data_IF_968142918026
#
_entry.id   IF_968142918026
#
_cell.length_a   1.000
_cell.length_b   1.000
_cell.length_c   1.000
_cell.angle_alpha   90.00
_cell.angle_beta   90.00
_cell.angle_gamma   90.00
#
_symmetry.space_group_name_H-M   'P 1'
#
loop_
_entity.id
_entity.type
_entity.pdbx_description
1 polymer ?
#
# COMPACT_ATOMS: atom_id res chain seq x y z
N UNK A 1 -8.26 18.02 -0.21
CA UNK A 1 -8.16 17.43 -2.18
C UNK A 1 -7.97 15.42 -1.55
N UNK A 2 -7.05 15.07 -1.28
CA UNK A 2 -6.49 13.67 -0.69
C UNK A 2 -7.89 13.33 0.15
N UNK A 3 -8.58 14.08 1.30
CA UNK A 3 -9.51 13.08 2.21
C UNK A 3 -10.52 13.14 1.31
N UNK A 4 -11.14 13.94 0.62
CA UNK A 4 -12.52 14.29 -0.24
C UNK A 4 -12.01 12.46 -1.50
N UNK A 5 -11.31 12.64 -2.03
CA UNK A 5 -10.50 11.27 -2.82
C UNK A 5 -10.84 10.11 -1.80
N UNK A 6 -10.40 10.39 -1.13
CA UNK A 6 -10.30 8.85 -0.21
C UNK A 6 -11.36 8.35 -0.12
N UNK A 7 -12.59 9.53 0.47
CA UNK A 7 -13.55 9.02 1.22
C UNK A 7 -14.46 8.47 -0.63
N UNK A 8 -14.41 9.55 -1.30
CA UNK A 8 -15.18 9.07 -2.69
C UNK A 8 -14.72 7.96 -3.37
N UNK A 9 -13.25 7.24 -3.29
CA UNK A 9 -13.02 5.79 -3.77
C UNK A 9 -13.44 5.05 -2.60
N UNK A 10 -13.87 5.13 -1.34
CA UNK A 10 -14.34 3.92 -0.36
C UNK A 10 -15.71 4.33 -0.79
N UNK A 11 -16.72 4.97 -1.01
CA UNK A 11 -18.09 4.97 -1.14
C UNK A 11 -18.22 4.26 -2.36
N UNK A 12 -17.27 4.46 -3.32
CA UNK A 12 -17.81 3.70 -4.98
C UNK A 12 -17.26 2.60 -4.04
N UNK A 13 -16.18 2.09 -3.76
CA UNK A 13 -15.93 0.67 -4.03
C UNK A 13 -17.01 -0.04 -2.93
N UNK A 14 -17.74 0.80 -1.95
CA UNK A 14 -18.77 0.17 -1.37
C UNK A 14 -20.03 -0.25 -2.55
N UNK A 15 -20.34 1.04 -3.14
CA UNK A 15 -21.29 0.88 -4.29
C UNK A 15 -21.10 -0.31 -5.30
N UNK A 16 -19.74 -0.65 -5.74
CA UNK A 16 -19.51 -1.65 -6.58
C UNK A 16 -19.09 -3.39 -5.84
N UNK A 17 -19.63 -3.52 -4.35
CA UNK A 17 -19.24 -4.64 -3.37
C UNK A 17 -17.61 -4.95 -3.60
N UNK A 18 -16.49 -4.05 -4.00
CA UNK A 18 -15.33 -4.37 -4.10
C UNK A 18 -14.09 -3.36 -3.38
N UNK A 19 -14.23 -3.87 -1.89
CA UNK A 19 -13.40 -3.42 -1.01
C UNK A 19 -12.19 -3.03 -1.57
N UNK A 20 -11.67 -1.83 -0.86
CA UNK A 20 -10.60 -1.61 -0.92
C UNK A 20 -10.16 -0.78 0.50
N UNK A 21 -8.94 -1.70 0.90
CA UNK A 21 -7.99 -0.68 2.20
C UNK A 21 -7.50 0.50 2.09
N UNK A 22 -8.71 1.27 2.19
CA UNK A 22 -7.84 2.97 1.67
C UNK A 22 -7.46 3.18 3.43
N UNK A 23 -6.45 3.33 3.39
CA UNK A 23 -5.70 4.49 5.01
C UNK A 23 -5.26 5.69 3.96
N UNK A 24 -6.07 6.51 5.84
CA UNK A 24 -5.81 8.23 5.18
C UNK A 24 -4.23 8.13 5.95
N UNK A 25 -3.60 9.41 4.87
CA UNK A 25 -2.38 9.71 4.81
C UNK A 25 -2.57 11.10 5.82
N UNK A 26 -2.05 10.85 6.93
CA UNK A 26 -1.73 12.59 7.68
C UNK A 26 -0.40 12.15 7.79
N UNK A 27 0.75 13.15 7.12
CA UNK A 27 2.13 13.19 7.04
C UNK A 27 2.22 14.09 8.60
N UNK A 28 3.34 13.82 9.41
CA UNK A 28 3.43 14.42 10.82
C UNK A 28 5.02 14.79 10.46
N UNK A 29 5.80 14.74 9.61
CA UNK A 29 7.16 15.16 8.95
C UNK A 29 7.28 16.27 7.47
N UNK A 30 8.04 16.76 7.44
CA UNK A 30 8.67 17.91 6.41
C UNK A 30 8.79 17.03 5.42
N UNK A 31 7.96 17.75 4.24
CA UNK A 31 7.66 16.67 2.95
C UNK A 31 8.96 16.56 2.32
N UNK A 32 9.82 17.64 2.31
CA UNK A 32 11.39 17.37 1.28
C UNK A 32 11.92 15.95 2.41
N UNK A 33 12.13 15.77 3.76
CA UNK A 33 12.56 14.73 4.45
C UNK A 33 11.97 13.37 3.96
N UNK A 34 10.62 13.24 4.04
CA UNK A 34 9.64 12.00 3.42
C UNK A 34 10.43 12.00 2.08
N UNK A 35 10.71 12.60 1.18
CA UNK A 35 11.12 12.45 -0.01
C UNK A 35 12.28 11.94 -0.19
N UNK A 36 12.68 12.65 0.59
CA UNK A 36 14.69 12.10 0.97
C UNK A 36 15.03 10.86 1.19
N UNK A 37 13.91 10.42 1.78
CA UNK A 37 13.90 8.73 2.69
C UNK A 37 13.87 8.05 1.95
N UNK A 38 13.52 8.27 0.49
CA UNK A 38 13.36 7.32 -0.55
C UNK A 38 14.87 7.06 -1.31
N UNK A 39 15.71 7.57 -0.87
CA UNK A 39 16.99 7.89 -1.70
C UNK A 39 17.70 6.05 -1.33
N UNK A 40 18.18 5.81 -0.16
CA UNK A 40 18.73 4.29 0.22
C UNK A 40 17.88 3.25 -0.28
N UNK A 41 16.75 3.00 -0.47
CA UNK A 41 15.57 2.13 -0.90
C UNK A 41 16.12 1.98 -2.24
N UNK A 42 16.02 2.97 -3.15
CA UNK A 42 16.52 3.28 -4.16
C UNK A 42 18.01 3.13 -4.85
N UNK A 43 18.91 3.21 -3.55
CA UNK A 43 20.46 2.77 -3.81
C UNK A 43 20.60 1.29 -3.66
N UNK A 44 19.63 0.97 -3.02
CA UNK A 44 20.09 -0.36 -2.59
C UNK A 44 19.04 -1.44 -3.68
N UNK A 45 18.21 -1.02 -4.86
CA UNK A 45 17.91 -1.72 -5.64
C UNK A 45 16.39 -2.49 -5.06
N UNK A 46 15.06 -1.64 -3.83
CA UNK A 46 14.70 -2.23 -3.62
C UNK A 46 12.93 -1.67 -3.78
N UNK A 47 13.23 -0.20 -4.29
CA UNK A 47 12.55 0.71 -5.06
C UNK A 47 13.01 0.20 -6.98
N UNK A 48 12.31 -0.30 -7.42
CA UNK A 48 12.90 -0.29 -9.33
C UNK A 48 11.39 0.38 -9.91
N UNK A 49 12.30 0.86 -10.22
CA UNK A 49 11.19 2.38 -11.88
C UNK A 49 11.29 1.29 -12.73
N UNK A 50 10.20 1.33 -13.89
CA UNK A 50 10.20 0.90 -15.08
C UNK A 50 10.54 2.47 -16.25
N UNK A 51 11.22 2.38 -17.24
CA UNK A 51 11.84 2.94 -17.78
C UNK A 51 10.88 3.85 -18.28
N UNK A 52 9.18 3.47 -18.76
CA UNK A 52 8.16 4.33 -19.82
C UNK A 52 7.85 5.37 -18.07
N UNK A 53 8.56 5.27 -17.02
CA UNK A 53 7.96 6.36 -16.11
C UNK A 53 9.05 7.71 -16.22
N UNK A 54 9.19 8.34 -17.39
CA UNK A 54 10.08 9.02 -17.55
C UNK A 54 9.67 10.18 -17.07
N UNK A 55 8.65 10.70 -16.12
CA UNK A 55 8.25 11.72 -15.89
C UNK A 55 8.85 12.03 -14.47
N UNK A 56 8.55 10.80 -13.42
CA UNK A 56 8.58 10.51 -12.49
C UNK A 56 10.68 10.26 -12.39
N UNK A 57 10.73 9.12 -13.25
CA UNK A 57 12.36 9.76 -12.94
C UNK A 57 12.84 10.77 -13.16
N UNK A 58 12.56 11.69 -14.02
CA UNK A 58 12.99 12.85 -14.30
C UNK A 58 12.68 14.06 -12.84
N UNK A 59 11.54 13.91 -12.02
CA UNK A 59 11.39 14.40 -10.98
C UNK A 59 11.87 14.04 -10.05
N UNK A 60 12.36 12.27 -10.16
CA UNK A 60 13.38 12.03 -8.79
C UNK A 60 14.75 12.38 -8.99
N UNK A 61 15.19 12.51 -10.36
CA UNK A 61 16.82 12.92 -10.37
C UNK A 61 17.04 14.14 -10.39
N UNK A 62 15.89 15.22 -10.33
CA UNK A 62 16.13 16.79 -10.13
C UNK A 62 15.68 17.51 -8.81
N UNK A 63 15.12 16.61 -7.86
CA UNK A 63 14.02 16.68 -6.73
C UNK A 63 15.61 17.30 -5.66
N UNK A 64 15.40 18.35 -5.02
CA UNK A 64 13.55 19.07 -4.49
C UNK A 64 14.00 20.38 -5.75
N UNK A 65 14.25 20.48 -6.39
CA UNK A 65 14.13 21.30 -7.73
C UNK A 65 13.78 21.04 -8.96
N UNK A 66 13.13 20.25 -9.07
CA UNK A 66 12.08 19.71 -9.81
C UNK A 66 11.09 20.87 -9.89
N UNK A 67 10.46 21.34 -10.94
CA UNK A 67 9.16 22.15 -10.97
C UNK A 67 8.07 21.54 -10.35
N UNK A 68 7.62 20.34 -9.98
CA UNK A 68 6.72 19.26 -9.25
C UNK A 68 7.47 18.22 -8.44
N UNK A 69 6.55 17.94 -7.16
CA UNK A 69 7.15 16.93 -6.43
C UNK A 69 5.69 16.11 -6.11
N UNK A 70 4.69 15.81 -6.47
CA UNK A 70 3.83 14.67 -6.74
C UNK A 70 4.23 13.59 -6.95
N UNK A 71 4.80 13.21 -7.71
CA UNK A 71 4.89 11.65 -8.28
C UNK A 71 6.20 11.36 -6.85
N UNK A 72 6.90 11.90 -7.03
CA UNK A 72 7.94 11.55 -5.83
C UNK A 72 7.36 11.71 -4.22
N UNK A 73 6.29 12.45 -4.08
CA UNK A 73 5.58 12.11 -2.47
C UNK A 73 4.57 11.48 -2.28
N UNK A 74 4.07 10.84 -3.91
CA UNK A 74 2.69 9.72 -3.93
C UNK A 74 3.71 8.51 -3.74
N UNK A 75 5.46 8.47 -4.40
CA UNK A 75 6.01 7.06 -4.05
C UNK A 75 6.46 7.17 -2.86
N UNK A 76 6.45 8.05 -2.19
CA UNK A 76 6.92 8.20 -0.92
C UNK A 76 5.83 7.20 -0.12
N UNK A 77 4.40 7.87 -0.05
CA UNK A 77 3.23 7.56 0.30
C UNK A 77 2.93 5.88 -0.28
N UNK A 78 3.05 5.79 -1.35
CA UNK A 78 3.26 3.81 -1.96
C UNK A 78 4.05 3.26 -1.25
N UNK A 79 5.44 3.76 -1.02
CA UNK A 79 6.60 2.53 -0.41
C UNK A 79 6.19 2.50 1.18
N UNK A 80 5.74 3.82 2.07
CA UNK A 80 5.39 3.51 3.48
C UNK A 80 4.22 2.57 3.23
N UNK A 81 3.24 2.53 2.85
CA UNK A 81 1.90 1.53 2.86
C UNK A 81 2.12 0.47 3.03
N UNK A 82 3.34 0.29 1.55
CA UNK A 82 3.65 -1.24 1.11
C UNK A 82 4.11 -1.81 2.29
N UNK A 83 5.41 -1.33 2.68
CA UNK A 83 5.98 -1.44 4.13
C UNK A 83 5.15 -1.88 5.48
N UNK A 84 4.64 -1.15 5.42
CA UNK A 84 3.65 -0.85 6.66
C UNK A 84 2.23 -1.62 7.24
N UNK A 85 1.73 -2.11 5.24
CA UNK A 85 0.35 -3.17 5.48
C UNK A 85 1.00 -4.12 5.30
N UNK A 86 2.12 -5.20 5.13
CA UNK A 86 2.28 -5.79 4.67
C UNK A 86 2.68 -6.63 5.46
N UNK A 87 1.21 -7.73 5.37
CA UNK A 87 1.53 -9.09 6.52
C UNK A 87 2.71 -9.96 6.13
N UNK A 88 2.76 -10.48 7.85
CA UNK A 88 4.01 -11.84 7.33
C UNK A 88 3.82 -12.76 6.97
N UNK A 89 4.18 -13.35 5.34
CA UNK A 89 3.50 -14.35 4.45
C UNK A 89 4.27 -15.55 6.17
N UNK A 90 3.05 -16.13 6.45
CA UNK A 90 4.07 -17.74 7.53
C UNK A 90 4.12 -19.18 6.20
N UNK A 91 5.36 -19.27 6.28
CA UNK A 91 5.15 -19.91 5.37
C UNK A 91 4.99 -21.29 6.45
N UNK A 92 3.55 -21.61 5.42
CA UNK A 92 3.24 -23.22 6.38
C UNK A 92 3.44 -24.03 4.91
N UNK A 93 4.23 -25.35 5.61
CA UNK A 93 4.74 -26.34 5.23
C UNK A 93 3.47 -27.56 4.56
N UNK A 94 3.63 -27.90 3.48
CA UNK A 94 2.64 -28.74 3.26
C UNK A 94 2.59 -30.17 4.47
N UNK A 95 2.86 -30.40 5.20
CA UNK A 95 3.34 -31.04 6.67
C UNK A 95 2.05 -30.66 7.59
N UNK A 96 1.99 -29.48 7.14
CA UNK A 96 1.31 -28.57 8.40
C UNK A 96 -0.13 -28.57 7.70
N UNK A 97 -0.50 -28.51 6.28
CA UNK A 97 -1.79 -28.86 6.44
C UNK A 97 -2.88 -30.15 6.45
N UNK A 98 -1.95 -31.05 6.66
CA UNK A 98 -2.10 -32.37 7.23
C UNK A 98 -2.71 -32.77 8.14
N UNK A 99 -2.53 -31.70 9.41
CA UNK A 99 -2.68 -31.84 10.63
C UNK A 99 -4.25 -31.06 10.89
N UNK A 100 -4.03 -30.14 9.85
CA UNK A 100 -6.22 -29.87 10.32
C UNK A 100 -6.94 -30.73 9.94
N UNK A 101 -7.01 -31.45 11.25
CA UNK A 101 -8.23 -32.50 11.46
C UNK A 101 -9.53 -31.62 10.68
N UNK A 102 -10.25 -31.69 10.08
CA UNK A 102 -11.23 -31.02 9.43
C UNK A 102 -12.68 -31.85 10.69
N UNK A 103 -12.35 -31.56 12.15
CA UNK A 103 -13.84 -31.55 12.72
C UNK A 103 -14.67 -30.65 11.82
N UNK A 104 -15.63 -31.16 11.58
CA UNK A 104 -17.35 -30.31 11.04
C UNK A 104 -17.79 -29.43 12.46
N UNK A 105 -16.88 -28.48 11.81
CA UNK A 105 -17.33 -27.47 13.02
C UNK A 105 -18.13 -26.43 12.27
N UNK A 106 -18.64 -26.90 10.81
CA UNK A 106 -19.41 -25.83 9.85
C UNK A 106 -20.03 -25.12 9.82
N UNK A 107 -20.98 -25.33 11.08
CA UNK A 107 -22.37 -24.50 11.47
C UNK A 107 -22.68 -23.27 11.35
N UNK A 108 -21.83 -22.53 12.26
CA UNK A 108 -21.85 -21.44 13.25
C UNK A 108 -20.82 -20.06 12.50
N UNK A 109 -19.84 -20.81 11.77
CA UNK A 109 -19.11 -19.58 10.89
C UNK A 109 -19.94 -18.44 10.05
N UNK A 110 -20.85 -18.90 9.26
CA UNK A 110 -22.15 -18.05 8.57
C UNK A 110 -22.90 -16.99 9.58
N UNK A 111 -23.07 -17.39 10.23
CA UNK A 111 -24.15 -16.80 11.24
C UNK A 111 -23.94 -15.05 11.45
N UNK A 112 -22.96 -15.00 11.46
CA UNK A 112 -22.64 -13.19 12.06
C UNK A 112 -23.08 -13.04 11.38
N UNK A 113 -23.41 -12.67 10.06
CA UNK A 113 -23.28 -12.15 9.14
C UNK A 113 -24.97 -11.32 8.54
N UNK A 114 -25.84 -12.07 8.99
CA UNK A 114 -26.85 -12.02 8.95
C UNK A 114 -27.35 -11.12 10.10
N UNK A 115 -27.56 -9.86 10.03
CA UNK A 115 -29.13 -9.17 10.19
C UNK A 115 -28.54 -7.44 9.59
#
# INVERSE_FOLDING_TARGET
>A
FQEFLKDELVKRSAQRGIPVPATATKPNTDKMLRIESLQPHMVNGLILLHSSQATLISQLRHFPKADHDDGPDALEMLWRNAVGSSAAIEWIGLDQLDTFDVEDEDDDLYSFWRD
#
